data_IF_845477709617
#
_entry.id   IF_845477709617
#
_cell.length_a   1.000
_cell.length_b   1.000
_cell.length_c   1.000
_cell.angle_alpha   90.00
_cell.angle_beta   90.00
_cell.angle_gamma   90.00
#
_symmetry.space_group_name_H-M   'P 1'
#
loop_
_entity.id
_entity.type
_entity.pdbx_description
1 polymer ?
#
# COMPACT_ATOMS: atom_id res chain seq x y z
N UNK A 1 -12.18 14.67 -1.79
CA UNK A 1 -11.98 12.65 -1.84
C UNK A 1 -13.03 12.07 -1.73
N UNK A 2 -13.49 12.32 -0.38
CA UNK A 2 -15.19 11.61 -0.04
C UNK A 2 -16.06 11.87 -1.10
N UNK A 3 -15.88 12.91 -1.54
CA UNK A 3 -17.26 13.25 -2.41
C UNK A 3 -17.05 12.47 -3.81
N UNK A 4 -15.80 12.21 -4.53
CA UNK A 4 -15.64 11.47 -5.60
C UNK A 4 -15.81 10.00 -5.35
N UNK A 5 -15.50 9.60 -4.22
CA UNK A 5 -15.99 8.05 -3.75
C UNK A 5 -17.28 7.50 -3.96
N UNK A 6 -18.00 8.88 -3.19
CA UNK A 6 -19.49 9.04 -2.58
C UNK A 6 -20.44 8.70 -4.46
N UNK A 7 -19.92 9.44 -5.20
CA UNK A 7 -20.25 9.99 -6.00
C UNK A 7 -20.28 8.36 -7.42
N UNK A 8 -19.35 7.50 -6.99
CA UNK A 8 -18.50 6.77 -8.19
C UNK A 8 -17.97 7.68 -9.13
N UNK A 9 -17.68 8.48 -9.13
CA UNK A 9 -17.17 9.33 -10.76
C UNK A 9 -16.33 9.73 -10.86
N UNK A 10 -15.80 9.71 -11.91
CA UNK A 10 -13.88 9.49 -12.07
C UNK A 10 -13.34 8.43 -12.47
N UNK A 11 -11.84 8.74 -12.77
CA UNK A 11 -10.59 7.52 -13.55
C UNK A 11 -10.94 6.72 -12.38
N UNK A 12 -11.29 5.33 -12.55
CA UNK A 12 -11.01 4.50 -11.87
C UNK A 12 -9.68 3.52 -11.97
N UNK A 13 -8.50 3.17 -11.25
CA UNK A 13 -7.68 2.61 -11.19
C UNK A 13 -8.19 0.87 -10.28
N UNK A 14 -7.15 0.44 -10.74
CA UNK A 14 -7.17 -1.06 -10.64
C UNK A 14 -6.06 -1.36 -9.66
N UNK A 15 -6.48 -2.37 -8.37
CA UNK A 15 -5.43 -2.16 -7.60
C UNK A 15 -5.00 -3.63 -7.44
N UNK A 16 -3.53 -3.98 -7.54
CA UNK A 16 -3.00 -5.38 -7.54
C UNK A 16 -2.72 -6.06 -6.02
N UNK A 17 -3.35 -7.13 -5.87
CA UNK A 17 -3.67 -7.75 -4.87
C UNK A 17 -2.72 -9.30 -4.57
N UNK A 18 -2.11 -9.69 -3.94
CA UNK A 18 -2.10 -10.78 -3.31
C UNK A 18 -2.13 -11.69 -2.33
N UNK A 19 -3.14 -12.87 -2.15
CA UNK A 19 -3.68 -13.51 -1.08
C UNK A 19 -2.70 -14.92 -0.98
N UNK A 20 -1.84 -14.96 -0.28
CA UNK A 20 -1.06 -16.30 0.21
C UNK A 20 -2.28 -16.76 1.86
N UNK A 21 -2.88 -17.89 1.07
CA UNK A 21 -3.49 -18.31 1.69
C UNK A 21 -3.17 -18.95 3.37
N UNK A 22 -4.15 -18.95 4.67
CA UNK A 22 -2.93 -19.42 5.69
C UNK A 22 -2.69 -21.54 5.24
N UNK A 23 -1.61 -21.74 6.11
CA UNK A 23 -1.05 -23.29 5.59
C UNK A 23 -2.22 -24.08 6.17
N UNK A 24 -2.87 -23.92 7.69
CA UNK A 24 -4.08 -24.48 7.76
C UNK A 24 -5.20 -23.71 8.24
N UNK A 25 -5.62 -24.42 6.95
CA UNK A 25 -7.35 -23.73 6.73
C UNK A 25 -8.26 -23.86 7.98
N UNK A 26 -8.19 -25.41 8.76
CA UNK A 26 -9.29 -25.58 9.76
C UNK A 26 -9.41 -24.45 11.15
N UNK A 27 -7.90 -24.19 10.97
CA UNK A 27 -8.42 -23.22 12.38
C UNK A 27 -7.94 -21.37 11.91
N UNK A 28 -8.27 -21.05 11.07
CA UNK A 28 -7.87 -19.90 10.12
C UNK A 28 -8.48 -18.98 11.24
N UNK A 29 -7.40 -17.92 11.49
CA UNK A 29 -7.92 -16.63 12.35
C UNK A 29 -7.66 -15.14 11.21
N UNK A 30 -7.95 -14.07 11.79
CA UNK A 30 -8.12 -12.56 11.17
C UNK A 30 -6.66 -12.99 10.52
N UNK A 31 -7.16 -12.06 8.92
CA UNK A 31 -5.73 -11.91 7.87
C UNK A 31 -4.71 -11.18 8.38
N UNK A 32 -3.35 -11.47 7.77
CA UNK A 32 -2.61 -10.33 8.16
C UNK A 32 -2.25 -9.22 6.34
N UNK A 33 -2.15 -8.14 7.32
CA UNK A 33 -2.57 -7.17 6.14
C UNK A 33 -0.94 -6.71 5.93
N UNK A 34 0.19 -6.61 5.18
CA UNK A 34 1.38 -6.38 4.85
C UNK A 34 1.31 -4.72 4.23
N UNK A 35 1.99 -3.82 4.98
CA UNK A 35 2.02 -2.24 4.50
C UNK A 35 3.40 -1.83 4.44
N UNK A 36 3.98 -1.90 3.54
CA UNK A 36 5.19 -1.54 2.85
C UNK A 36 6.10 0.06 3.15
N UNK A 37 7.05 -0.05 3.02
CA UNK A 37 8.08 0.86 3.76
C UNK A 37 7.67 1.81 2.41
N UNK A 38 9.20 2.68 2.54
CA UNK A 38 9.06 4.14 1.08
C UNK A 38 9.00 5.58 1.95
N UNK A 39 7.89 5.88 1.87
CA UNK A 39 6.54 5.54 0.79
C UNK A 39 7.32 5.32 -0.38
N UNK A 40 6.58 4.22 -1.08
CA UNK A 40 6.06 3.86 -3.02
C UNK A 40 6.80 2.80 -3.54
N UNK A 41 6.78 1.78 -2.33
CA UNK A 41 7.37 0.26 -2.16
C UNK A 41 5.77 0.05 -2.11
N UNK A 42 6.27 -1.52 -3.09
CA UNK A 42 4.85 -2.28 -3.98
C UNK A 42 5.17 -3.41 -2.29
N UNK A 43 3.68 -4.02 -1.87
CA UNK A 43 3.58 -4.87 -0.97
C UNK A 43 4.00 -5.97 -1.35
N UNK A 44 2.96 -6.08 -2.94
CA UNK A 44 3.28 -7.53 -3.44
C UNK A 44 4.54 -8.17 -3.38
N UNK A 45 5.81 -7.37 -3.52
CA UNK A 45 7.48 -7.54 -3.69
C UNK A 45 7.29 -8.70 -2.64
N UNK A 46 6.81 -8.73 -0.99
CA UNK A 46 7.15 -9.25 0.14
C UNK A 46 6.84 -10.74 0.16
N UNK A 47 5.73 -11.00 -1.21
CA UNK A 47 5.05 -12.44 -1.48
C UNK A 47 6.01 -13.41 -1.37
N UNK A 48 7.61 -13.74 -1.34
CA UNK A 48 8.26 -14.43 -2.11
C UNK A 48 9.13 -14.56 -0.23
N UNK A 49 9.17 -13.93 0.14
CA UNK A 49 9.61 -13.91 1.78
C UNK A 49 8.52 -14.63 2.79
N UNK A 50 6.98 -14.35 2.40
CA UNK A 50 5.77 -15.10 3.23
C UNK A 50 5.21 -16.20 2.46
N UNK A 51 5.74 -16.86 1.17
CA UNK A 51 5.98 -18.23 1.20
C UNK A 51 7.18 -19.08 1.71
N UNK A 52 8.58 -18.32 1.98
CA UNK A 52 9.63 -19.34 2.26
C UNK A 52 9.70 -18.74 3.62
N UNK A 53 10.77 -18.18 4.10
CA UNK A 53 11.18 -17.49 5.41
C UNK A 53 10.03 -17.04 6.49
N UNK A 54 9.43 -16.27 5.69
CA UNK A 54 8.18 -16.12 6.68
C UNK A 54 6.91 -16.50 6.68
N UNK A 55 7.21 -17.67 6.16
CA UNK A 55 5.81 -18.52 6.06
C UNK A 55 5.17 -19.29 7.46
N UNK A 56 5.76 -18.19 8.61
CA UNK A 56 5.13 -19.47 9.69
C UNK A 56 3.58 -17.83 10.23
N UNK A 57 4.29 -16.83 9.51
CA UNK A 57 2.88 -15.76 9.57
C UNK A 57 1.93 -16.03 9.01
N UNK A 58 1.66 -17.08 7.92
CA UNK A 58 0.27 -17.33 7.67
C UNK A 58 -0.09 -18.78 7.80
N UNK A 59 0.48 -19.49 9.26
CA UNK A 59 0.34 -21.19 9.69
C UNK A 59 -1.44 -20.74 9.45
N UNK A 60 -1.96 -19.47 10.13
CA UNK A 60 -3.33 -19.90 10.80
C UNK A 60 -3.82 -18.51 10.20
N UNK A 61 -3.37 -18.10 8.58
CA UNK A 61 -3.98 -16.69 8.77
C UNK A 61 -3.59 -16.73 7.65
N UNK A 62 -4.63 -16.20 6.10
CA UNK A 62 -3.99 -15.39 5.55
C UNK A 62 -2.81 -14.03 5.69
N UNK A 63 -2.18 -14.17 4.35
CA UNK A 63 -1.54 -13.10 4.22
C UNK A 63 -1.63 -12.14 2.82
N UNK A 64 -2.26 -11.26 3.20
CA UNK A 64 -3.07 -10.39 2.12
C UNK A 64 -1.59 -8.81 1.98
N UNK A 65 -1.43 -9.24 0.40
CA UNK A 65 -0.33 -8.00 0.29
C UNK A 65 -1.40 -7.11 -1.20
N UNK A 66 -1.21 -5.83 -0.77
CA UNK A 66 -2.11 -4.75 -1.57
C UNK A 66 -1.07 -3.78 -2.01
N UNK A 67 -0.48 -3.66 -2.88
CA UNK A 67 0.02 -2.49 -3.47
C UNK A 67 -0.92 -1.69 -3.88
N UNK A 68 -0.48 -0.44 -3.06
CA UNK A 68 -1.04 1.09 -2.71
C UNK A 68 -1.30 2.21 -3.82
N UNK A 69 -2.45 2.45 -4.48
CA UNK A 69 -2.54 3.37 -5.38
C UNK A 69 -1.16 4.02 -6.12
N UNK A 70 -0.90 4.32 -7.43
CA UNK A 70 0.47 4.59 -7.02
C UNK A 70 1.64 3.82 -7.49
N UNK A 71 1.76 2.48 -6.88
CA UNK A 71 2.46 1.78 -6.36
C UNK A 71 2.67 0.11 -7.13
N UNK A 72 3.81 -0.35 -7.70
CA UNK A 72 3.87 -1.52 -7.43
C UNK A 72 3.24 -1.76 -9.57
N UNK A 73 2.40 -2.67 -9.16
CA UNK A 73 1.02 -2.86 -9.97
C UNK A 73 0.11 -2.15 -9.96
N UNK A 74 -0.32 -1.46 -8.84
CA UNK A 74 -1.63 -0.27 -8.77
C UNK A 74 -1.54 1.08 -9.31
N UNK A 75 -1.81 0.85 -10.77
CA UNK A 75 -1.23 2.13 -11.63
C UNK A 75 -0.23 2.77 -11.19
N UNK A 76 1.10 2.00 -11.17
CA UNK A 76 2.29 2.99 -11.24
C UNK A 76 2.28 4.59 -11.12
N UNK A 77 2.89 5.57 -10.13
CA UNK A 77 2.63 6.65 -10.86
C UNK A 77 4.64 7.27 -10.50
N UNK A 78 5.35 6.21 -11.86
CA UNK A 78 6.44 6.25 -11.76
C UNK A 78 7.25 7.79 -13.24
N UNK A 79 7.83 8.31 -12.85
CA UNK A 79 8.48 8.86 -14.09
C UNK A 79 9.96 8.13 -13.74
N UNK A 80 10.46 7.54 -15.54
CA UNK A 80 11.59 6.86 -15.52
C UNK A 80 12.98 7.86 -15.85
N UNK A 81 13.75 7.69 -14.68
CA UNK A 81 14.75 8.38 -14.20
C UNK A 81 16.25 8.00 -14.84
N UNK A 82 16.67 8.57 -15.83
CA UNK A 82 18.09 8.01 -16.33
C UNK A 82 19.39 9.35 -15.53
N UNK A 83 19.73 8.69 -14.89
CA UNK A 83 20.60 9.31 -13.33
C UNK A 83 22.07 8.86 -14.55
N UNK A 84 22.68 9.94 -14.58
CA UNK A 84 24.07 9.99 -15.03
C UNK A 84 25.34 9.91 -13.99
N UNK A 85 26.25 8.69 -13.59
CA UNK A 85 27.22 8.96 -12.61
C UNK A 85 27.35 10.11 -12.02
N UNK A 86 27.52 11.13 -12.61
CA UNK A 86 27.69 12.33 -12.25
C UNK A 86 26.42 13.04 -11.28
N UNK A 87 25.70 12.73 -11.82
CA UNK A 87 23.89 13.23 -11.23
C UNK A 87 24.04 12.86 -10.00
N UNK A 88 24.19 11.50 -9.06
CA UNK A 88 24.62 11.00 -8.09
C UNK A 88 25.18 12.09 -6.93
N UNK A 89 26.38 13.49 -7.68
CA UNK A 89 26.87 14.30 -6.49
C UNK A 89 25.94 15.55 -7.05
N UNK A 90 24.96 15.72 -7.07
CA UNK A 90 23.62 16.57 -7.44
C UNK A 90 23.14 16.50 -6.67
N UNK A 91 21.96 17.53 -6.10
CA UNK A 91 21.62 18.21 -5.55
C UNK A 91 20.11 16.97 -6.11
N UNK A 92 19.64 16.08 -4.65
CA UNK A 92 18.65 14.89 -5.71
C UNK A 92 17.24 15.63 -6.17
N UNK A 93 16.93 16.30 -5.63
CA UNK A 93 15.86 17.01 -6.27
C UNK A 93 15.51 18.23 -6.34
N UNK A 94 16.25 18.89 -7.30
CA UNK A 94 15.88 20.07 -8.01
C UNK A 94 14.43 21.04 -8.33
N UNK A 95 14.69 21.74 -7.55
CA UNK A 95 12.94 22.28 -8.41
C UNK A 95 12.51 22.56 -9.20
N UNK A 96 13.57 22.25 -10.16
CA UNK A 96 12.63 22.17 -11.75
C UNK A 96 12.73 20.98 -12.15
N UNK A 97 13.24 19.70 -11.55
CA UNK A 97 12.90 18.61 -11.64
C UNK A 97 11.32 18.04 -10.87
N UNK A 98 11.29 18.74 -10.12
CA UNK A 98 10.40 18.02 -8.92
C UNK A 98 8.97 18.63 -10.00
N UNK A 99 8.84 19.91 -10.49
CA UNK A 99 7.67 20.58 -11.18
C UNK A 99 7.50 19.58 -12.41
N UNK A 100 8.87 19.21 -13.35
CA UNK A 100 8.92 18.73 -14.09
C UNK A 100 8.11 17.21 -14.26
N UNK A 101 8.69 16.73 -13.42
CA UNK A 101 7.93 15.57 -12.39
C UNK A 101 6.32 15.57 -12.23
N UNK A 102 5.92 16.87 -11.65
CA UNK A 102 4.59 17.08 -11.13
C UNK A 102 3.88 16.92 -12.57
N UNK A 103 4.10 17.91 -13.35
CA UNK A 103 3.71 18.40 -14.67
C UNK A 103 3.29 16.84 -15.63
N UNK A 104 4.47 16.11 -15.33
CA UNK A 104 4.37 14.59 -16.13
C UNK A 104 3.37 14.12 -15.35
N UNK A 105 3.14 13.93 -14.09
CA UNK A 105 2.08 13.14 -13.72
C UNK A 105 0.98 13.37 -13.44
N UNK A 106 0.65 14.91 -13.27
CA UNK A 106 -0.80 15.11 -13.61
C UNK A 106 -1.46 14.79 -15.06
N UNK A 107 -0.66 14.81 -15.87
CA UNK A 107 -1.63 14.81 -17.44
C UNK A 107 -1.88 12.94 -17.28
N UNK A 108 -1.15 12.21 -16.27
CA UNK A 108 -1.98 10.54 -15.93
C UNK A 108 -2.59 10.29 -15.04
N UNK A 109 -2.82 11.14 -13.76
CA UNK A 109 -3.72 10.98 -13.13
C UNK A 109 -3.78 12.24 -12.06
N UNK A 110 -4.83 12.26 -11.15
CA UNK A 110 -5.24 13.61 -10.08
C UNK A 110 -4.16 13.43 -9.19
N UNK A 111 -3.10 13.99 -8.75
CA UNK A 111 -2.30 13.36 -7.91
C UNK A 111 -3.05 14.16 -6.97
N UNK A 112 -4.03 14.87 -6.05
CA UNK A 112 -4.30 15.37 -4.63
C UNK A 112 -5.33 13.81 -4.25
N UNK A 113 -5.44 13.14 -5.44
CA UNK A 113 -6.51 11.52 -4.86
C UNK A 113 -4.98 10.78 -4.50
N UNK A 114 -3.72 10.92 -4.40
CA UNK A 114 -2.52 10.05 -4.02
C UNK A 114 -2.40 10.34 -2.47
N UNK A 115 -3.24 10.51 -1.44
CA UNK A 115 -3.00 10.44 -0.10
C UNK A 115 -2.97 8.99 0.72
N UNK A 116 -2.44 9.52 1.95
CA UNK A 116 -2.64 8.03 2.88
C UNK A 116 -3.65 7.79 3.09
N UNK A 117 -4.71 8.70 3.58
CA UNK A 117 -5.76 8.23 3.85
C UNK A 117 -6.86 7.88 2.78
N UNK A 118 -6.73 8.69 1.36
CA UNK A 118 -7.70 7.46 0.69
C UNK A 118 -7.05 6.56 -0.25
N UNK A 119 -5.29 5.97 0.49
CA UNK A 119 -4.81 4.47 0.07
C UNK A 119 -5.02 3.66 1.20
N UNK A 120 -5.76 4.37 2.68
CA UNK A 120 -6.19 3.22 3.85
C UNK A 120 -7.71 3.16 3.65
N UNK A 121 -8.05 4.00 2.73
CA UNK A 121 -10.14 3.39 2.53
C UNK A 121 -9.82 2.77 1.44
N UNK A 122 -8.73 2.77 0.05
CA UNK A 122 -9.04 1.62 -0.63
C UNK A 122 -8.79 0.03 -0.18
N UNK A 123 -7.72 0.37 1.08
CA UNK A 123 -7.55 -1.28 1.87
C UNK A 123 -8.75 -1.35 2.14
N UNK A 124 -9.23 -0.60 2.78
CA UNK A 124 -10.59 -1.30 3.48
C UNK A 124 -11.70 -1.86 2.41
N UNK A 125 -11.85 -1.30 1.37
CA UNK A 125 -12.74 -2.09 0.53
C UNK A 125 -11.89 -2.96 -0.09
N UNK A 126 -10.58 -3.42 0.01
CA UNK A 126 -10.39 -4.42 -0.30
C UNK A 126 -10.39 -6.17 0.67
N UNK A 127 -10.64 -5.34 2.41
CA UNK A 127 -11.17 -6.04 3.19
C UNK A 127 -12.38 -6.39 3.07
N UNK A 128 -13.28 -5.38 3.02
CA UNK A 128 -14.51 -5.33 2.52
C UNK A 128 -15.07 -6.91 1.44
N UNK A 129 -14.28 -6.58 0.02
CA UNK A 129 -14.42 -6.96 -0.91
C UNK A 129 -13.81 -9.21 -1.14
N UNK A 130 -12.57 -9.42 0.24
CA UNK A 130 -12.20 -10.27 0.35
C UNK A 130 -12.94 -11.16 1.47
N UNK A 131 -14.53 -10.51 2.14
CA UNK A 131 -14.97 -10.61 3.27
C UNK A 131 -14.36 -10.80 4.85
N UNK A 132 -13.23 -10.26 4.80
CA UNK A 132 -13.07 -10.08 6.29
C UNK A 132 -13.76 -8.83 6.98
N UNK A 133 -14.20 -9.69 8.19
CA UNK A 133 -14.63 -8.46 8.59
C UNK A 133 -13.67 -7.51 9.63
N UNK A 134 -12.19 -8.33 10.13
CA UNK A 134 -11.58 -7.32 11.14
C UNK A 134 -9.95 -7.90 10.57
N UNK A 135 -9.02 -7.13 10.41
CA UNK A 135 -7.73 -7.37 10.12
C UNK A 135 -6.01 -7.26 10.81
N UNK A 136 -5.77 -7.62 10.73
CA UNK A 136 -3.96 -7.47 11.55
C UNK A 136 -2.93 -6.71 10.34
N UNK A 137 -2.58 -5.59 11.38
CA UNK A 137 -1.79 -5.26 10.43
C UNK A 137 -0.51 -4.96 10.69
N UNK A 138 0.43 -5.12 10.10
CA UNK A 138 1.99 -4.99 10.29
C UNK A 138 2.30 -4.02 8.93
N UNK A 139 2.98 -2.84 9.50
CA UNK A 139 3.90 -1.35 9.10
C UNK A 139 4.91 -1.72 9.62
N UNK A 140 5.75 -1.83 8.17
CA UNK A 140 7.27 -1.10 8.36
C UNK A 140 7.55 -0.11 7.85
N UNK A 141 8.42 0.56 8.60
CA UNK A 141 8.27 2.84 8.16
C UNK A 141 8.06 3.11 8.06
N UNK A 142 7.45 3.75 7.01
CA UNK A 142 6.29 4.42 6.46
C UNK A 142 4.77 3.84 6.14
N UNK A 143 4.77 1.99 6.08
CA UNK A 143 3.85 1.56 6.61
C UNK A 143 3.63 1.67 7.85
N UNK A 144 4.18 2.17 9.12
CA UNK A 144 3.57 2.14 10.23
C UNK A 144 2.77 3.47 10.42
N UNK A 145 3.12 4.31 9.66
CA UNK A 145 2.45 5.84 9.64
C UNK A 145 1.08 5.16 9.01
N UNK A 146 0.90 4.32 7.63
CA UNK A 146 -0.21 4.06 7.24
C UNK A 146 -1.21 3.26 7.95
N UNK A 147 -0.63 1.88 8.62
CA UNK A 147 -1.56 1.93 9.86
C UNK A 147 -1.76 2.22 10.72
N UNK A 148 -1.00 3.26 11.43
CA UNK A 148 -2.35 4.61 12.23
C UNK A 148 -3.03 5.16 11.54
N UNK A 149 -2.93 5.86 10.47
CA UNK A 149 -4.02 6.38 9.51
C UNK A 149 -5.07 4.93 9.27
N UNK A 150 -4.77 4.28 9.22
CA UNK A 150 -6.01 3.23 8.88
C UNK A 150 -7.00 3.22 10.31
N UNK A 151 -5.85 3.01 11.24
CA UNK A 151 -6.40 2.70 12.89
C UNK A 151 -7.16 3.84 13.24
N UNK A 152 -7.18 5.01 12.87
CA UNK A 152 -7.70 6.13 13.04
C UNK A 152 -8.97 6.45 12.28
N UNK A 153 -9.16 5.52 10.82
CA UNK A 153 -9.79 5.88 10.30
C UNK A 153 -11.04 4.85 9.81
N UNK A 154 -10.92 3.56 10.67
CA UNK A 154 -11.80 2.01 10.40
C UNK A 154 -11.19 1.47 11.57
N UNK A 155 -11.45 1.97 12.87
CA UNK A 155 -10.96 1.12 13.71
C UNK A 155 -11.49 0.11 14.61
N UNK A 156 -12.36 -0.35 13.81
CA UNK A 156 -13.70 -1.09 14.39
C UNK A 156 -13.26 -2.15 13.03
N UNK A 157 -12.89 -2.17 12.23
CA UNK A 157 -11.69 -3.24 11.37
C UNK A 157 -10.58 -3.58 12.10
N UNK A 158 -9.97 -3.24 12.53
CA UNK A 158 -8.64 -3.27 13.29
C UNK A 158 -8.86 -4.86 14.64
N UNK A 159 -8.27 -6.23 14.25
CA UNK A 159 -7.53 -6.59 15.29
C UNK A 159 -6.50 -5.96 16.33
N UNK A 160 -5.44 -5.91 15.17
CA UNK A 160 -3.99 -5.89 16.30
C UNK A 160 -3.37 -4.54 15.24
N UNK A 161 -2.73 -4.16 16.04
CA UNK A 161 -1.45 -3.45 15.21
C UNK A 161 0.35 -3.75 15.32
N UNK A 162 0.90 -3.99 14.42
CA UNK A 162 2.02 -4.35 14.24
C UNK A 162 2.91 -3.21 13.79
N UNK A 163 3.72 -2.68 14.80
CA UNK A 163 4.94 -1.61 13.87
C UNK A 163 5.95 -2.05 14.04
N UNK A 164 7.14 -2.40 13.12
CA UNK A 164 8.43 -2.11 12.84
C UNK A 164 8.75 -0.95 12.41
N UNK A 165 9.91 -0.13 12.67
CA UNK A 165 11.03 1.02 12.46
C UNK A 165 9.72 1.84 12.16
N UNK A 166 8.94 2.71 13.02
CA UNK A 166 8.11 3.30 13.60
C UNK A 166 8.74 4.90 12.72
N UNK A 167 7.91 5.55 11.93
CA UNK A 167 8.66 6.51 11.19
C UNK A 167 7.58 7.76 11.26
#
# INVERSE_FOLDING_TARGET
>A
ALAARERRTGRKIDLNIVVLPALDQKTKREPLFHLEGGPGIDATGAAGFYATDGKECRRHRDVVLVDQRGTGQSNPLTVPEKKAPQDYLREMYPVDYVKNMRQTLEQRADLTQYTTSIAMDDLDDVRAWLGYDRINLFGLSYGTRAALVYLRLHPEHVHTVTLMGVA
#
